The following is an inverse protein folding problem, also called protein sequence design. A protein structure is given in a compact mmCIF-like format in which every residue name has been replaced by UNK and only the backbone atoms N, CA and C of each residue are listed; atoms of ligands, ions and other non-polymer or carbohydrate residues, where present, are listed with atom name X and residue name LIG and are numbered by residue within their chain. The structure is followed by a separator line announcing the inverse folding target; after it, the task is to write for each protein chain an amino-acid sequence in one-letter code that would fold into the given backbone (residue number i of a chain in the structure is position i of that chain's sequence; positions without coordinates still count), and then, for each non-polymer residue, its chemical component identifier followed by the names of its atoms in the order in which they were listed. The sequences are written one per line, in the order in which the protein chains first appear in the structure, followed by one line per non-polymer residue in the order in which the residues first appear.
data_IF_741734136594
#
_entry.id   IF_741734136594
#
_cell.length_a   1.000
_cell.length_b   1.000
_cell.length_c   1.000
_cell.angle_alpha   90.00
_cell.angle_beta   90.00
_cell.angle_gamma   90.00
#
_symmetry.space_group_name_H-M   'P 1'
#
loop_
_entity.id
_entity.type
_entity.pdbx_description
1 polymer ?
#
# COMPACT_ATOMS: atom_id res chain seq x y z
N UNK A 1 -29.60 4.10 26.92
CA UNK A 1 -28.54 3.34 26.12
C UNK A 1 -28.30 3.03 25.16
N UNK A 2 -29.35 1.69 24.27
CA UNK A 2 -29.55 1.54 23.11
C UNK A 2 -28.78 2.29 21.81
N UNK A 3 -29.73 3.57 22.28
CA UNK A 3 -29.26 4.38 21.14
C UNK A 3 -27.85 5.41 21.48
N UNK A 4 -27.58 5.32 22.63
CA UNK A 4 -26.29 5.98 22.68
C UNK A 4 -24.57 5.21 22.35
N UNK A 5 -25.12 4.08 22.20
CA UNK A 5 -24.14 2.91 21.59
C UNK A 5 -23.91 3.22 20.06
N UNK A 6 -25.62 3.03 19.49
CA UNK A 6 -25.47 3.07 18.51
C UNK A 6 -25.27 4.16 17.83
N UNK A 7 -25.53 5.60 18.10
CA UNK A 7 -24.89 6.90 17.97
C UNK A 7 -23.37 6.76 17.90
N UNK A 8 -22.87 6.75 19.21
CA UNK A 8 -21.42 5.93 19.13
C UNK A 8 -20.65 5.38 18.17
N UNK A 9 -20.90 4.13 17.66
CA UNK A 9 -20.64 3.75 16.68
C UNK A 9 -20.73 4.17 15.39
N UNK A 10 -21.70 4.69 15.32
CA UNK A 10 -22.36 5.82 13.46
C UNK A 10 -21.21 6.50 13.88
N UNK A 11 -21.10 7.87 14.93
CA UNK A 11 -20.07 8.47 14.87
C UNK A 11 -18.27 8.19 14.63
N UNK A 12 -18.32 7.13 15.23
CA UNK A 12 -16.95 6.09 15.66
C UNK A 12 -16.59 5.90 13.59
N UNK A 13 -17.72 5.12 12.92
CA UNK A 13 -17.60 4.65 11.56
C UNK A 13 -17.21 5.56 10.90
N UNK A 14 -18.27 6.92 10.63
CA UNK A 14 -17.91 7.73 10.27
C UNK A 14 -16.67 8.99 10.09
N UNK A 15 -16.01 8.93 11.65
CA UNK A 15 -15.01 9.72 11.29
C UNK A 15 -14.13 8.82 11.20
N UNK A 16 -13.64 7.54 11.25
CA UNK A 16 -12.85 6.36 10.68
C UNK A 16 -12.36 6.56 8.86
N UNK A 17 -13.97 6.76 8.17
CA UNK A 17 -14.10 6.28 6.90
C UNK A 17 -13.45 8.28 6.24
N UNK A 18 -13.81 9.41 7.22
CA UNK A 18 -12.98 10.16 6.67
C UNK A 18 -11.68 10.55 6.76
N UNK A 19 -11.33 10.42 7.68
CA UNK A 19 -9.72 9.96 8.29
C UNK A 19 -8.95 9.25 7.09
N UNK A 20 -9.48 7.66 6.68
CA UNK A 20 -9.11 7.05 5.88
C UNK A 20 -9.29 7.23 4.23
N UNK A 21 -10.22 8.45 4.03
CA UNK A 21 -10.10 9.45 2.59
C UNK A 21 -9.12 10.37 2.55
N UNK A 22 -9.21 10.96 3.73
CA UNK A 22 -8.08 12.02 4.16
C UNK A 22 -6.48 11.66 4.01
N UNK A 23 -6.18 10.13 4.56
CA UNK A 23 -5.01 9.61 4.49
C UNK A 23 -4.61 9.04 3.00
N UNK A 24 -5.92 8.76 2.86
CA UNK A 24 -5.63 8.06 0.80
C UNK A 24 -5.46 9.15 0.21
N UNK A 25 -6.16 10.14 0.23
CA UNK A 25 -5.49 11.83 -0.39
C UNK A 25 -4.02 12.11 -0.22
N UNK A 26 -3.81 11.90 1.07
CA UNK A 26 -2.42 12.48 1.26
C UNK A 26 -1.40 11.53 0.39
N UNK A 27 -1.31 10.24 0.84
CA UNK A 27 -0.65 9.33 0.41
C UNK A 27 -0.62 9.36 -1.15
N UNK A 28 -1.67 9.47 -2.00
CA UNK A 28 -1.19 9.86 -3.56
C UNK A 28 -0.63 10.90 -3.98
N UNK A 29 -1.07 12.36 -3.18
CA UNK A 29 -0.84 13.35 -3.72
C UNK A 29 0.79 13.28 -3.35
N UNK A 30 1.82 12.68 -2.61
CA UNK A 30 2.74 12.14 -2.00
C UNK A 30 3.17 11.41 -3.17
N UNK A 31 2.82 10.24 -3.91
CA UNK A 31 3.13 9.41 -4.53
C UNK A 31 3.16 10.32 -6.03
N UNK A 32 2.22 11.22 -6.27
CA UNK A 32 2.15 11.79 -7.20
C UNK A 32 3.91 12.87 -7.92
N UNK A 33 3.81 13.70 -6.21
CA UNK A 33 4.92 14.44 -6.30
C UNK A 33 6.49 13.57 -6.32
N UNK A 34 6.10 12.29 -6.12
CA UNK A 34 7.87 11.44 -6.03
C UNK A 34 7.72 11.65 -7.23
N UNK A 35 6.92 10.92 -8.49
CA UNK A 35 6.48 10.80 -9.90
C UNK A 35 7.07 11.73 -10.45
N UNK A 36 6.77 12.95 -10.27
CA UNK A 36 6.90 14.06 -11.32
C UNK A 36 8.55 14.40 -10.66
N UNK A 37 8.93 14.48 -9.55
CA UNK A 37 10.52 14.72 -9.19
C UNK A 37 11.56 13.50 -9.69
N UNK A 38 10.89 12.30 -9.64
CA UNK A 38 11.63 11.53 -10.31
C UNK A 38 12.12 11.57 -11.86
N UNK A 39 11.07 12.17 -12.49
CA UNK A 39 10.79 12.27 -14.13
C UNK A 39 11.47 13.48 -14.23
N UNK A 40 12.35 14.39 -13.72
CA UNK A 40 12.46 15.41 -13.56
C UNK A 40 14.52 15.39 -13.11
N UNK A 41 14.64 14.67 -12.40
CA UNK A 41 15.78 14.00 -11.55
C UNK A 41 16.88 13.23 -12.98
N UNK A 42 15.88 12.08 -13.92
CA UNK A 42 16.08 11.27 -14.64
C UNK A 42 16.31 12.47 -16.22
N UNK A 43 15.16 13.21 -16.30
CA UNK A 43 14.88 14.40 -17.67
C UNK A 43 16.67 15.12 -17.60
N UNK A 44 16.95 15.50 -16.40
CA UNK A 44 17.79 16.09 -16.24
C UNK A 44 19.28 15.75 -16.32
N UNK A 45 19.56 14.42 -15.77
CA UNK A 45 20.47 13.48 -15.99
C UNK A 45 20.90 13.15 -17.16
N UNK A 46 20.08 12.68 -18.07
CA UNK A 46 20.06 12.11 -19.61
C UNK A 46 20.54 13.13 -20.09
N UNK A 47 19.64 14.42 -19.96
CA UNK A 47 20.83 15.66 -21.03
C UNK A 47 21.93 16.18 -20.55
N UNK A 48 22.01 15.93 -19.60
CA UNK A 48 24.08 16.27 -18.68
C UNK A 48 24.79 14.75 -19.10
N UNK A 49 24.39 13.78 -19.85
CA UNK A 49 25.43 13.01 -20.17
C UNK A 49 26.01 13.10 -21.68
N UNK A 50 27.55 13.18 -21.42
CA UNK A 50 27.73 13.33 -22.59
C UNK A 50 27.75 11.94 -23.88
N UNK A 51 27.48 12.19 -25.16
CA UNK A 51 27.11 11.00 -25.98
C UNK A 51 28.40 10.55 -26.58
N UNK A 52 29.33 10.34 -25.43
CA UNK A 52 30.90 9.32 -25.78
C UNK A 52 30.72 7.91 -24.63
N UNK A 53 29.67 8.12 -23.75
CA UNK A 53 29.23 7.37 -22.61
C UNK A 53 27.66 6.22 -22.98
N UNK A 54 26.95 6.87 -24.18
CA UNK A 54 25.78 6.41 -24.68
C UNK A 54 26.00 4.86 -25.35
N UNK A 55 27.15 4.26 -25.61
CA UNK A 55 26.97 2.80 -26.09
C UNK A 55 26.52 2.10 -25.43
N UNK A 56 25.67 1.63 -24.47
CA UNK A 56 25.02 0.40 -23.84
C UNK A 56 23.91 1.17 -23.45
N UNK A 57 23.30 2.25 -23.60
CA UNK A 57 21.44 2.67 -22.91
C UNK A 57 21.16 4.04 -23.90
N UNK A 58 20.61 4.14 -24.65
CA UNK A 58 19.82 5.25 -25.64
C UNK A 58 19.24 6.38 -24.32
N UNK A 59 19.42 7.77 -23.94
CA UNK A 59 18.36 8.17 -23.74
C UNK A 59 16.84 7.99 -24.16
N UNK A 60 16.23 6.89 -24.68
CA UNK A 60 15.15 7.32 -25.26
C UNK A 60 14.48 5.85 -24.29
N UNK A 61 15.50 4.77 -24.35
CA UNK A 61 15.44 3.38 -23.28
C UNK A 61 15.57 3.99 -22.03
N UNK A 62 15.81 4.80 -21.34
CA UNK A 62 15.93 5.54 -20.04
C UNK A 62 14.34 5.85 -19.83
N UNK A 63 14.07 6.98 -20.79
CA UNK A 63 12.39 7.23 -20.18
C UNK A 63 11.88 6.16 -20.80
N UNK A 64 11.53 5.30 -21.39
CA UNK A 64 11.22 4.16 -22.00
C UNK A 64 10.55 3.07 -20.39
N UNK A 65 12.05 3.23 -19.89
CA UNK A 65 11.64 2.34 -18.54
C UNK A 65 11.22 2.90 -17.52
N UNK A 66 11.34 4.45 -17.34
CA UNK A 66 10.98 5.38 -16.43
C UNK A 66 9.86 5.34 -17.14
N UNK A 67 8.83 5.78 -18.07
CA UNK A 67 7.34 5.63 -18.16
C UNK A 67 6.70 4.16 -17.46
N UNK A 68 7.30 3.35 -17.83
CA UNK A 68 6.52 2.20 -16.71
C UNK A 68 6.83 1.84 -15.88
N UNK A 69 7.94 2.38 -14.84
CA UNK A 69 8.28 2.09 -14.08
C UNK A 69 7.16 3.22 -13.28
N UNK A 70 7.19 4.17 -13.74
CA UNK A 70 6.12 5.65 -12.73
C UNK A 70 5.37 4.89 -12.34
N UNK A 71 4.46 4.36 -12.76
CA UNK A 71 2.89 3.72 -12.54
C UNK A 71 3.06 2.72 -11.68
N UNK A 72 4.18 2.17 -11.20
CA UNK A 72 4.35 1.30 -10.29
C UNK A 72 4.52 2.19 -8.96
N UNK A 73 5.18 3.63 -8.68
CA UNK A 73 5.63 4.29 -8.04
C UNK A 73 4.44 4.31 -7.10
N UNK A 74 3.21 5.17 -7.88
CA UNK A 74 1.78 5.20 -7.07
C UNK A 74 1.22 4.13 -6.62
N UNK A 75 1.32 3.06 -6.64
CA UNK A 75 1.13 1.68 -6.24
C UNK A 75 1.53 0.99 -5.10
N UNK A 76 3.01 1.36 -5.29
CA UNK A 76 4.17 1.17 -4.20
C UNK A 76 4.16 1.58 -3.05
N UNK A 77 3.77 3.16 -3.23
CA UNK A 77 3.24 4.16 -1.95
C UNK A 77 2.00 3.60 -1.23
N UNK A 78 0.96 3.33 -1.79
CA UNK A 78 -0.06 2.82 -1.14
C UNK A 78 -0.05 2.03 -0.60
N UNK A 79 1.17 0.51 -0.96
CA UNK A 79 0.94 -0.86 -0.60
C UNK A 79 1.89 -0.69 0.45
N UNK A 80 3.01 -0.25 0.50
CA UNK A 80 4.22 0.08 1.61
C UNK A 80 3.61 0.31 3.09
N UNK A 81 2.82 1.41 2.84
CA UNK A 81 1.70 1.65 4.57
C UNK A 81 1.13 0.09 4.95
N UNK A 82 0.45 -0.24 3.89
CA UNK A 82 -0.45 -1.93 4.72
C UNK A 82 0.68 -2.92 4.60
N UNK A 83 2.19 -3.11 4.27
CA UNK A 83 2.39 -3.75 4.48
C UNK A 83 3.39 -3.96 6.30
N UNK A 84 3.27 -2.96 6.58
CA UNK A 84 3.47 -2.68 8.52
C UNK A 84 2.28 -2.83 9.11
N UNK A 85 1.32 -1.64 8.32
CA UNK A 85 -0.02 -1.93 8.96
C UNK A 85 -0.29 -3.28 9.34
N UNK A 86 -0.76 -4.05 8.51
CA UNK A 86 -1.35 -5.06 8.00
C UNK A 86 -1.55 -6.39 9.48
N UNK A 87 0.25 -6.51 9.83
CA UNK A 87 0.71 -7.21 10.60
C UNK A 87 0.03 -6.95 12.25
N UNK A 88 0.04 -5.53 12.02
CA UNK A 88 0.29 -4.76 13.51
C UNK A 88 -1.55 -4.87 13.46
N UNK A 89 -2.47 -4.42 12.96
CA UNK A 89 -3.92 -4.88 12.93
C UNK A 89 -4.15 -6.50 13.37
N UNK A 90 -3.68 -7.04 12.57
CA UNK A 90 -3.76 -8.72 12.80
C UNK A 90 -3.16 -8.72 14.01
N UNK A 91 -2.66 -8.70 14.71
CA UNK A 91 -1.26 -8.65 16.27
C UNK A 91 -2.93 -8.14 17.19
N UNK A 92 -3.61 -6.86 17.28
CA UNK A 92 -4.17 -6.14 17.72
C UNK A 92 -5.80 -7.25 17.48
N UNK A 93 -6.70 -7.71 16.54
CA UNK A 93 -7.35 -8.18 16.28
C UNK A 93 -6.96 -9.23 16.92
N UNK A 94 -6.17 -10.50 16.78
CA UNK A 94 -6.11 -11.37 17.29
C UNK A 94 -5.72 -11.38 19.55
N UNK A 95 -5.10 -10.21 19.96
CA UNK A 95 -5.34 -9.98 21.17
C UNK A 95 -6.47 -9.62 21.95
N UNK A 96 -7.46 -9.11 20.74
CA UNK A 96 -8.66 -8.74 21.25
C UNK A 96 -9.73 -10.15 21.37
N UNK A 97 -9.85 -11.01 20.29
CA UNK A 97 -10.19 -12.51 20.18
C UNK A 97 -9.93 -12.88 21.34
N UNK A 98 -8.70 -13.33 21.25
CA UNK A 98 -7.79 -14.10 22.86
C UNK A 98 -8.95 -13.88 24.14
N UNK A 99 -8.58 -12.16 23.93
CA UNK A 99 -9.26 -11.90 25.51
C UNK A 99 -10.59 -11.65 25.89
N UNK A 100 -11.67 -12.23 24.72
CA UNK A 100 -12.87 -12.44 24.58
C UNK A 100 -13.48 -13.86 24.73
N UNK A 101 -12.75 -14.56 23.86
CA UNK A 101 -13.00 -16.21 23.96
C UNK A 101 -12.18 -17.46 23.98
N UNK A 102 -11.19 -16.32 24.57
CA UNK A 102 -9.67 -17.18 25.02
C UNK A 102 -9.11 -18.29 23.72
N UNK A 103 -8.52 -19.55 23.87
CA UNK A 103 -7.56 -20.21 22.95
C UNK A 103 -8.50 -20.77 21.37
N UNK A 104 -9.97 -20.65 21.70
CA UNK A 104 -11.03 -21.07 20.61
C UNK A 104 -10.87 -20.10 19.40
N UNK A 105 -10.29 -18.71 19.34
CA UNK A 105 -9.92 -17.69 18.57
C UNK A 105 -8.92 -18.46 17.56
N UNK A 106 -7.58 -19.15 17.80
CA UNK A 106 -7.33 -19.78 17.29
C UNK A 106 -7.35 -20.70 15.91
N UNK A 107 -8.88 -21.50 15.90
CA UNK A 107 -8.84 -22.36 15.08
C UNK A 107 -9.53 -21.42 13.84
N UNK A 108 -9.77 -19.80 13.85
CA UNK A 108 -10.68 -18.91 13.04
C UNK A 108 -9.20 -18.73 12.49
N UNK A 109 -8.34 -18.23 13.04
CA UNK A 109 -6.59 -17.43 12.65
C UNK A 109 -6.25 -18.96 11.84
N UNK A 110 -5.97 -20.28 12.27
CA UNK A 110 -6.13 -21.22 11.34
C UNK A 110 -6.52 -21.10 9.87
N UNK A 111 -7.52 -20.98 9.91
CA UNK A 111 -8.04 -20.78 8.93
C UNK A 111 -7.59 -19.72 7.53
N UNK A 112 -7.53 -18.73 8.28
CA UNK A 112 -7.15 -17.12 7.48
C UNK A 112 -5.61 -17.63 7.46
N UNK A 113 -4.74 -18.01 7.91
CA UNK A 113 -3.52 -18.12 7.86
C UNK A 113 -3.43 -19.21 6.70
N UNK A 114 -4.18 -19.91 6.52
CA UNK A 114 -3.99 -21.39 5.43
C UNK A 114 -5.02 -20.42 3.84
N UNK A 115 -5.54 -19.98 4.15
CA UNK A 115 -6.06 -19.11 2.95
C UNK A 115 -5.27 -17.92 2.37
N UNK A 116 -4.11 -17.43 2.91
CA UNK A 116 -2.95 -16.67 2.78
C UNK A 116 -2.29 -17.33 1.42
N UNK A 117 -1.63 -18.52 1.97
CA UNK A 117 -1.56 -19.25 0.50
C UNK A 117 -2.08 -18.90 -1.13
N UNK A 118 -3.17 -19.89 -0.43
CA UNK A 118 -4.08 -20.28 -1.45
C UNK A 118 -4.50 -19.17 -2.29
N UNK A 119 -4.45 -17.87 -1.56
CA UNK A 119 -4.89 -16.74 -2.57
C UNK A 119 -3.47 -16.41 -3.36
N UNK A 120 -2.36 -16.11 -2.86
CA UNK A 120 -0.96 -16.14 -3.58
C UNK A 120 -0.74 -17.27 -4.68
N UNK A 121 -0.71 -18.38 -4.16
CA UNK A 121 -1.18 -19.49 -5.64
C UNK A 121 -1.95 -18.90 -6.70
N UNK A 122 -3.21 -18.83 -6.54
CA UNK A 122 -4.47 -18.21 -7.69
C UNK A 122 -3.88 -16.75 -8.49
N UNK A 123 -3.06 -15.90 -7.27
CA UNK A 123 -2.95 -14.35 -7.94
C UNK A 123 -1.68 -14.93 -8.89
N UNK A 124 -0.92 -15.53 -9.06
CA UNK A 124 0.19 -16.13 -10.08
C UNK A 124 -0.07 -16.96 -11.12
N UNK A 125 -1.54 -17.22 -11.04
CA UNK A 125 -1.90 -18.28 -12.18
C UNK A 125 -2.81 -16.68 -12.87
N UNK A 126 -2.71 -15.78 -12.77
CA UNK A 126 -3.59 -15.01 -13.28
C UNK A 126 -2.98 -13.84 -14.05
#
# INVERSE_FOLDING_TARGET
MVYVYAAAMSISTFALTILQHLYYYHVQRTGMRIRVAMCHMIYKKALGLSIESMGQTTTGQIVNLLSNDVNRFDEITLNLHYLWLGPLQAMVIIVLLWCQIGPSCLAGVAVLVLMMPVQTVRNKDT
#
